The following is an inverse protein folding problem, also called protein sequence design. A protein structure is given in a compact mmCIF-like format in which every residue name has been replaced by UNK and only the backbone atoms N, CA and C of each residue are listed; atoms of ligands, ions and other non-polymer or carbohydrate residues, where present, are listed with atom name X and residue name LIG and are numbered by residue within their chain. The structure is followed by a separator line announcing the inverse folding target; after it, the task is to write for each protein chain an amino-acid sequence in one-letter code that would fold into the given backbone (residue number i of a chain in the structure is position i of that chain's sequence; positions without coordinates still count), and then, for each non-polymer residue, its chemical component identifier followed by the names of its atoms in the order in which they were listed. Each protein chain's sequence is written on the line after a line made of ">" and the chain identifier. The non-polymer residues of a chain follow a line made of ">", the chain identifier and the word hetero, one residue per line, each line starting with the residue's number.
data_IF_205199432197
#
_entry.id   IF_205199432197
#
_cell.length_a   1.000
_cell.length_b   1.000
_cell.length_c   1.000
_cell.angle_alpha   90.00
_cell.angle_beta   90.00
_cell.angle_gamma   90.00
#
_symmetry.space_group_name_H-M   'P 1'
#
loop_
_entity.id
_entity.type
_entity.pdbx_description
1 polymer ?
#
# COMPACT_ATOMS: atom_id res chain seq x y z
N UNK A 1 15.20 10.12 -18.53
CA UNK A 1 15.51 10.69 -17.26
C UNK A 1 14.36 12.12 -17.45
N UNK A 2 14.33 12.12 -16.08
CA UNK A 2 13.58 14.10 -15.90
C UNK A 2 14.31 14.38 -14.34
N UNK A 3 14.27 15.96 -14.95
CA UNK A 3 14.98 16.44 -14.06
C UNK A 3 14.29 17.83 -13.82
N UNK A 4 14.13 18.20 -12.40
CA UNK A 4 13.50 19.48 -11.68
C UNK A 4 14.37 20.11 -10.91
N UNK A 5 13.71 21.49 -11.06
CA UNK A 5 14.68 22.69 -10.37
C UNK A 5 13.81 23.40 -8.76
N UNK A 6 14.22 23.17 -8.16
CA UNK A 6 13.52 23.79 -6.94
C UNK A 6 14.39 24.74 -6.13
N UNK A 7 13.64 26.06 -5.59
CA UNK A 7 13.86 26.67 -4.42
C UNK A 7 13.11 25.95 -3.09
N UNK A 8 14.03 26.60 -2.14
CA UNK A 8 13.78 26.90 -0.38
C UNK A 8 12.46 28.22 -0.33
N UNK A 9 11.28 28.26 -0.01
CA UNK A 9 10.68 29.06 0.54
C UNK A 9 10.86 29.56 1.66
N UNK A 10 10.55 31.05 2.32
CA UNK A 10 10.79 31.74 3.90
C UNK A 10 9.88 30.75 4.79
N UNK A 11 9.08 29.70 4.41
CA UNK A 11 8.33 28.87 4.90
C UNK A 11 9.09 27.43 4.70
N UNK A 12 9.97 27.30 4.55
CA UNK A 12 10.70 25.87 4.65
C UNK A 12 10.51 24.93 3.49
N UNK A 13 9.31 25.24 2.59
CA UNK A 13 8.91 24.47 1.15
C UNK A 13 9.68 24.58 0.43
N UNK A 14 9.79 23.28 -0.46
CA UNK A 14 10.44 23.30 -1.89
C UNK A 14 9.38 23.69 -2.68
N UNK A 15 10.08 24.86 -3.74
CA UNK A 15 8.85 25.44 -4.49
C UNK A 15 9.13 25.34 -5.86
N UNK A 16 8.97 24.94 -6.96
CA UNK A 16 8.84 25.47 -8.55
C UNK A 16 9.24 26.14 -9.30
N UNK A 17 8.48 27.40 -8.69
CA UNK A 17 7.57 28.39 -9.14
C UNK A 17 9.10 29.88 -9.73
N UNK A 18 9.12 30.22 -10.80
CA UNK A 18 10.42 30.85 -11.54
C UNK A 18 11.52 30.44 -11.29
N UNK A 19 11.43 29.16 -11.35
CA UNK A 19 12.38 28.05 -12.13
C UNK A 19 12.10 27.12 -13.50
N UNK A 20 13.50 27.29 -14.20
CA UNK A 20 13.00 26.77 -15.65
C UNK A 20 14.40 25.85 -15.65
N UNK A 21 14.11 24.24 -15.79
CA UNK A 21 14.92 23.35 -16.54
C UNK A 21 15.71 24.21 -17.75
N UNK A 22 17.04 24.38 -17.83
CA UNK A 22 17.67 24.21 -18.97
C UNK A 22 18.43 23.44 -19.56
N UNK A 23 18.51 23.65 -21.30
CA UNK A 23 18.77 22.64 -22.29
C UNK A 23 20.24 22.45 -22.06
N UNK A 24 20.66 22.59 -21.31
CA UNK A 24 22.32 22.02 -20.88
C UNK A 24 21.75 20.81 -19.91
N UNK A 25 20.87 20.98 -19.39
CA UNK A 25 20.37 19.87 -18.63
C UNK A 25 20.63 18.74 -19.41
N UNK A 26 21.75 17.18 -18.21
CA UNK A 26 21.76 15.95 -19.05
C UNK A 26 21.98 14.98 -17.46
N UNK A 27 22.54 13.87 -18.01
CA UNK A 27 22.22 12.85 -17.15
C UNK A 27 23.16 13.36 -15.75
N UNK A 28 24.31 13.56 -15.84
CA UNK A 28 25.22 14.08 -14.96
C UNK A 28 25.02 15.22 -13.58
N UNK A 29 24.07 16.43 -14.82
CA UNK A 29 24.26 17.55 -14.37
C UNK A 29 22.71 17.93 -14.50
N UNK A 30 22.04 19.27 -13.75
CA UNK A 30 20.74 19.82 -13.96
C UNK A 30 21.07 21.24 -14.73
N UNK A 31 21.00 21.95 -15.40
CA UNK A 31 20.67 23.64 -15.56
C UNK A 31 19.68 24.38 -15.31
N UNK A 32 19.83 25.16 -13.70
CA UNK A 32 18.22 25.52 -13.48
C UNK A 32 18.36 27.10 -13.72
N UNK A 33 17.68 27.27 -14.14
CA UNK A 33 17.65 28.96 -14.58
C UNK A 33 16.65 29.22 -14.00
N UNK A 34 16.80 30.58 -13.03
CA UNK A 34 16.26 31.27 -11.89
C UNK A 34 16.35 32.93 -11.92
N UNK A 35 15.11 33.58 -11.90
CA UNK A 35 14.72 34.99 -11.67
C UNK A 35 15.02 35.64 -10.47
N UNK A 36 15.08 34.65 -9.39
CA UNK A 36 15.18 35.00 -7.99
C UNK A 36 16.74 34.52 -7.39
N UNK A 37 16.93 35.32 -6.06
CA UNK A 37 18.28 34.53 -5.38
C UNK A 37 18.00 34.19 -4.20
N UNK A 38 17.84 32.83 -3.99
CA UNK A 38 17.04 32.00 -2.62
C UNK A 38 17.77 30.23 -2.64
N UNK A 39 18.29 29.45 -1.80
CA UNK A 39 18.80 29.00 -1.64
C UNK A 39 18.22 27.22 -2.83
N UNK A 40 18.77 26.79 -3.24
CA UNK A 40 18.49 25.93 -4.66
C UNK A 40 18.53 24.34 -4.66
N UNK A 41 18.07 23.68 -4.80
CA UNK A 41 17.94 22.23 -5.45
C UNK A 41 18.03 21.61 -6.52
N UNK A 42 18.41 21.03 -7.19
CA UNK A 42 18.28 20.24 -8.19
C UNK A 42 17.44 18.81 -7.83
N UNK A 43 16.57 18.54 -8.44
CA UNK A 43 16.28 16.81 -8.41
C UNK A 43 16.09 16.03 -9.70
N UNK A 44 17.22 15.01 -9.88
CA UNK A 44 17.14 13.74 -10.90
C UNK A 44 16.85 12.61 -10.52
N UNK A 45 16.15 12.28 -11.46
CA UNK A 45 15.22 10.89 -11.13
C UNK A 45 15.14 10.20 -12.62
N UNK A 46 16.28 8.90 -12.74
CA UNK A 46 16.16 7.75 -13.99
C UNK A 46 14.93 7.37 -13.83
N UNK A 47 13.72 7.58 -14.63
CA UNK A 47 12.41 6.97 -15.17
C UNK A 47 12.93 5.41 -15.56
N UNK A 48 13.06 4.64 -15.19
CA UNK A 48 12.72 2.90 -16.05
C UNK A 48 12.29 3.19 -17.68
N UNK A 49 12.83 2.57 -18.33
CA UNK A 49 12.34 2.85 -19.82
C UNK A 49 11.02 2.40 -19.74
N UNK A 50 10.01 2.85 -20.64
CA UNK A 50 8.65 2.78 -20.54
C UNK A 50 8.39 0.99 -20.96
N UNK A 51 7.35 0.52 -20.91
CA UNK A 51 7.03 -1.21 -21.02
C UNK A 51 6.78 -1.18 -22.32
N UNK A 52 7.49 -1.65 -23.50
CA UNK A 52 7.68 -1.78 -24.70
C UNK A 52 6.72 -3.14 -25.15
N UNK A 53 5.44 -2.86 -25.24
CA UNK A 53 4.23 -3.48 -24.71
C UNK A 53 4.24 -4.25 -26.45
N UNK A 54 4.83 -3.58 -27.25
CA UNK A 54 5.32 -5.32 -28.54
C UNK A 54 6.14 -6.12 -28.83
N UNK A 55 7.33 -5.30 -27.85
CA UNK A 55 8.15 -6.75 -27.94
C UNK A 55 7.16 -7.43 -26.66
N UNK A 56 7.14 -7.03 -25.77
CA UNK A 56 6.22 -8.21 -24.75
C UNK A 56 5.17 -9.44 -25.29
N UNK A 57 4.23 -8.28 -26.15
CA UNK A 57 3.09 -9.53 -27.17
C UNK A 57 4.26 -10.34 -27.63
N UNK A 58 5.45 -9.54 -28.66
CA UNK A 58 6.17 -10.46 -29.70
C UNK A 58 6.97 -11.57 -28.59
N UNK A 59 6.74 -11.79 -27.33
CA UNK A 59 7.94 -12.47 -27.26
C UNK A 59 6.89 -13.50 -26.04
N UNK A 60 5.29 -13.33 -26.08
CA UNK A 60 4.29 -13.86 -24.99
C UNK A 60 4.24 -15.34 -25.30
N UNK A 61 5.20 -16.09 -26.36
CA UNK A 61 5.11 -17.25 -26.29
C UNK A 61 5.34 -18.33 -24.86
N UNK A 62 4.45 -18.89 -24.60
CA UNK A 62 4.35 -19.94 -23.67
C UNK A 62 5.34 -20.95 -23.60
N UNK A 63 5.69 -21.42 -24.70
CA UNK A 63 6.97 -22.30 -24.42
C UNK A 63 8.34 -21.66 -24.60
N UNK A 64 8.32 -20.26 -24.74
CA UNK A 64 9.71 -19.66 -24.79
C UNK A 64 9.73 -19.12 -23.07
N UNK A 65 9.12 -18.88 -22.40
CA UNK A 65 8.73 -18.28 -21.34
C UNK A 65 7.80 -18.49 -20.27
N UNK A 66 8.06 -20.22 -19.87
CA UNK A 66 7.06 -21.53 -19.38
C UNK A 66 7.61 -20.70 -17.41
N UNK A 67 8.73 -20.10 -17.55
CA UNK A 67 8.91 -19.96 -16.04
C UNK A 67 8.28 -19.06 -14.89
N UNK A 68 8.02 -17.99 -16.27
CA UNK A 68 7.31 -17.11 -15.85
C UNK A 68 5.37 -17.31 -15.46
N UNK A 69 5.40 -18.12 -16.58
CA UNK A 69 3.77 -18.72 -16.60
C UNK A 69 3.29 -19.44 -15.36
N UNK A 70 4.46 -20.24 -15.03
CA UNK A 70 4.29 -21.59 -14.12
C UNK A 70 4.30 -20.46 -12.57
N UNK A 71 4.86 -19.58 -12.57
CA UNK A 71 4.93 -18.57 -11.28
C UNK A 71 3.82 -17.90 -11.31
N UNK A 72 3.63 -17.44 -11.89
CA UNK A 72 1.84 -16.77 -12.29
C UNK A 72 0.74 -17.69 -11.88
N UNK A 73 0.76 -19.03 -12.61
CA UNK A 73 0.02 -19.40 -12.19
C UNK A 73 -0.33 -19.96 -10.94
N UNK A 74 1.05 -20.85 -10.56
CA UNK A 74 1.51 -21.13 -8.91
C UNK A 74 0.76 -19.69 -8.08
N UNK A 75 1.60 -18.74 -7.62
CA UNK A 75 1.10 -17.41 -7.44
C UNK A 75 -0.60 -17.34 -7.04
N UNK A 76 -0.90 -17.08 -8.23
CA UNK A 76 -2.52 -16.99 -8.49
C UNK A 76 -3.51 -18.33 -7.73
N UNK A 77 -2.98 -19.38 -8.11
CA UNK A 77 -3.52 -20.82 -7.44
C UNK A 77 -3.60 -20.46 -6.15
N UNK A 78 -2.34 -20.27 -5.80
CA UNK A 78 -1.98 -19.86 -3.99
C UNK A 78 -3.38 -18.99 -3.59
N UNK A 79 -3.29 -17.70 -3.86
CA UNK A 79 -4.01 -16.57 -3.65
C UNK A 79 -5.58 -17.12 -3.74
N UNK A 80 -6.06 -17.99 -4.99
CA UNK A 80 -7.17 -18.06 -4.77
C UNK A 80 -7.70 -19.07 -3.46
N UNK A 81 -6.81 -20.18 -3.26
CA UNK A 81 -6.70 -20.83 -1.82
C UNK A 81 -6.97 -20.04 -0.87
N UNK A 82 -6.14 -18.98 -0.23
CA UNK A 82 -6.14 -18.01 0.72
C UNK A 82 -7.11 -17.49 0.82
N UNK A 83 -7.66 -16.63 -0.66
CA UNK A 83 -9.02 -15.84 -0.51
C UNK A 83 -9.94 -16.94 0.02
N UNK A 84 -10.10 -18.32 -0.38
CA UNK A 84 -11.33 -19.09 0.04
C UNK A 84 -11.51 -19.29 1.15
N UNK A 85 -9.99 -19.82 2.06
CA UNK A 85 -9.78 -19.94 3.27
C UNK A 85 -10.26 -18.81 4.28
N UNK A 86 -9.91 -17.46 3.71
CA UNK A 86 -10.44 -16.00 4.09
C UNK A 86 -11.75 -15.95 3.90
N UNK A 87 -12.85 -15.87 3.41
CA UNK A 87 -13.86 -16.01 3.40
C UNK A 87 -14.72 -17.49 3.84
N UNK A 88 -14.17 -18.28 4.22
CA UNK A 88 -14.55 -19.31 4.91
C UNK A 88 -14.55 -18.80 6.71
N UNK A 89 -13.55 -17.91 6.81
CA UNK A 89 -13.07 -17.81 8.82
C UNK A 89 -14.18 -16.69 8.52
N UNK A 90 -14.13 -15.57 7.52
CA UNK A 90 -15.04 -14.19 7.92
C UNK A 90 -16.72 -14.90 8.11
N UNK A 91 -17.08 -15.71 7.39
CA UNK A 91 -18.36 -16.16 7.82
C UNK A 91 -18.47 -17.09 9.12
N UNK A 92 -17.84 -17.80 9.67
CA UNK A 92 -17.70 -18.39 11.00
C UNK A 92 -16.90 -17.39 12.14
N UNK A 93 -16.90 -15.84 11.42
CA UNK A 93 -16.72 -14.99 12.48
C UNK A 93 -18.32 -14.14 12.92
N UNK A 94 -18.80 -14.17 11.71
CA UNK A 94 -20.10 -13.77 11.42
C UNK A 94 -20.82 -14.24 12.81
N UNK A 95 -20.85 -15.82 11.98
CA UNK A 95 -22.04 -16.80 13.38
C UNK A 95 -21.20 -16.61 14.63
N UNK A 96 -20.01 -15.81 15.19
CA UNK A 96 -20.17 -15.34 16.51
C UNK A 96 -20.29 -14.02 16.80
N UNK A 97 -20.64 -13.03 15.54
CA UNK A 97 -20.93 -11.83 16.35
C UNK A 97 -22.58 -12.13 16.81
N UNK A 98 -22.80 -11.85 17.93
CA UNK A 98 -24.11 -12.00 18.65
C UNK A 98 -23.72 -11.99 19.96
N UNK A 99 -25.06 -11.80 20.69
CA UNK A 99 -25.13 -10.90 22.69
C UNK A 99 -25.14 -12.67 22.59
N UNK A 100 -24.02 -13.03 23.58
CA UNK A 100 -23.96 -14.60 24.03
C UNK A 100 -24.49 -14.15 25.91
N UNK A 101 -25.95 -14.09 26.22
CA UNK A 101 -26.21 -13.94 26.90
C UNK A 101 -25.39 -14.88 28.82
N UNK A 102 -24.91 -13.86 29.31
CA UNK A 102 -24.52 -14.53 30.44
C UNK A 102 -24.96 -15.19 31.22
N UNK A 103 -24.15 -16.08 32.25
CA UNK A 103 -24.50 -17.67 33.02
C UNK A 103 -25.98 -16.65 33.88
N UNK A 104 -25.45 -15.33 34.91
CA UNK A 104 -25.85 -14.62 35.59
C UNK A 104 -27.75 -14.07 35.36
N UNK A 105 -27.86 -13.74 33.52
CA UNK A 105 -29.01 -12.58 33.25
C UNK A 105 -30.21 -13.16 33.49
N UNK A 106 -31.01 -13.15 34.18
CA UNK A 106 -32.80 -13.40 35.02
C UNK A 106 -33.91 -12.95 34.05
N UNK A 107 -34.83 -13.41 33.51
CA UNK A 107 -35.49 -12.81 32.94
C UNK A 107 -36.42 -12.02 33.74
N UNK A 108 -36.11 -12.01 34.94
CA UNK A 108 -37.13 -10.94 35.94
C UNK A 108 -36.44 -9.83 36.34
N UNK A 109 -34.94 -9.68 35.79
CA UNK A 109 -34.63 -8.23 36.38
C UNK A 109 -35.49 -7.26 35.39
N UNK A 110 -34.86 -5.67 36.26
CA UNK A 110 -35.66 -5.03 35.82
C UNK A 110 -34.99 -4.18 35.15
N UNK A 111 -33.85 -4.45 34.75
CA UNK A 111 -32.50 -3.75 33.87
C UNK A 111 -31.55 -4.53 32.96
N UNK A 112 -31.50 -4.32 31.77
CA UNK A 112 -30.73 -4.87 30.90
C UNK A 112 -29.31 -4.22 30.70
N UNK A 113 -28.21 -5.12 30.47
CA UNK A 113 -26.86 -4.58 29.98
C UNK A 113 -26.26 -4.84 29.27
N UNK A 114 -25.85 -4.37 28.18
CA UNK A 114 -25.09 -4.76 27.38
C UNK A 114 -23.76 -4.49 27.97
N UNK A 115 -22.39 -5.50 27.54
CA UNK A 115 -21.52 -5.24 28.13
C UNK A 115 -20.31 -5.86 26.91
N UNK A 116 -19.73 -4.78 26.71
CA UNK A 116 -18.40 -4.72 25.26
C UNK A 116 -17.31 -5.29 26.21
N UNK A 117 -16.25 -6.28 26.25
CA UNK A 117 -14.94 -6.08 26.52
C UNK A 117 -14.50 -6.73 25.35
N UNK A 118 -13.16 -5.76 25.13
CA UNK A 118 -12.03 -5.63 24.38
C UNK A 118 -10.54 -5.81 25.00
N UNK A 119 -10.36 -7.24 24.80
CA UNK A 119 -8.71 -7.51 25.02
C UNK A 119 -7.76 -7.20 24.24
N UNK A 120 -6.54 -7.01 24.98
CA UNK A 120 -5.65 -6.13 24.09
C UNK A 120 -4.67 -7.66 23.52
N UNK A 121 -4.62 -6.81 22.42
CA UNK A 121 -3.63 -7.41 21.04
C UNK A 121 -1.89 -8.19 21.54
N UNK A 122 -1.52 -8.28 23.05
CA UNK A 122 -0.78 -8.38 23.42
C UNK A 122 -0.52 -9.98 23.32
N UNK A 123 1.03 -11.00 23.21
CA UNK A 123 0.89 -12.41 23.59
C UNK A 123 0.20 -12.73 25.08
N UNK A 124 -0.10 -13.35 25.25
CA UNK A 124 -1.12 -13.96 26.65
C UNK A 124 -2.16 -13.10 27.50
N UNK A 125 -2.45 -12.11 26.41
CA UNK A 125 -3.83 -11.11 27.00
C UNK A 125 -5.08 -11.42 26.76
N UNK A 126 -5.15 -13.02 26.81
CA UNK A 126 -6.36 -13.89 26.93
C UNK A 126 -6.93 -14.08 28.07
N UNK A 127 -8.48 -13.70 27.85
CA UNK A 127 -9.39 -14.10 29.31
C UNK A 127 -9.82 -15.64 29.59
N UNK A 128 -9.10 -16.39 30.58
CA UNK A 128 -10.02 -17.72 31.01
C UNK A 128 -11.69 -17.63 31.32
N UNK A 129 -12.34 -17.03 31.03
CA UNK A 129 -13.90 -16.65 30.97
C UNK A 129 -14.40 -18.09 30.33
N UNK A 130 -14.88 -18.48 31.03
CA UNK A 130 -15.81 -19.79 30.16
C UNK A 130 -16.98 -19.21 29.30
#
# INVERSE_FOLDING_TARGET
>A
YTSGCYYLDENNNWKSDGLIVGSLTNHYETECLSTHLTSFAGGFIVLPEPINWSYVFANADFSKNKTIYLTVICMSIAYIILMIFGRFKDKKDIEKLGVTPLPDNDKSDQYYYQIIVFTGQRANSGTQSK
#
